data_IF_710628351247
#
_entry.id   IF_710628351247
#
_cell.length_a   1.000
_cell.length_b   1.000
_cell.length_c   1.000
_cell.angle_alpha   90.00
_cell.angle_beta   90.00
_cell.angle_gamma   90.00
#
_symmetry.space_group_name_H-M   'P 1'
#
loop_
_entity.id
_entity.type
_entity.pdbx_description
1 polymer ?
#
# COMPACT_ATOMS: atom_id res chain seq x y z
N UNK A 1 12.58 -12.86 6.44
CA UNK A 1 12.01 -12.33 5.40
C UNK A 1 11.55 -13.94 4.74
N UNK A 2 11.83 -14.75 5.55
CA UNK A 2 10.89 -15.92 4.89
C UNK A 2 9.63 -16.39 5.44
N UNK A 3 9.23 -15.06 6.50
CA UNK A 3 8.00 -15.32 7.20
C UNK A 3 6.85 -14.95 6.50
N UNK A 4 7.13 -14.21 5.28
CA UNK A 4 5.72 -13.06 4.24
C UNK A 4 5.65 -14.68 3.16
N UNK A 5 6.47 -15.50 2.79
CA UNK A 5 6.27 -16.45 2.39
C UNK A 5 5.38 -17.62 2.30
N UNK A 6 5.94 -17.58 3.89
CA UNK A 6 5.20 -19.23 4.51
C UNK A 6 3.70 -18.55 5.32
N UNK A 7 3.75 -17.40 5.40
CA UNK A 7 1.99 -16.89 5.86
C UNK A 7 1.57 -16.32 4.27
N UNK A 8 1.78 -16.27 3.21
CA UNK A 8 0.96 -16.40 2.10
C UNK A 8 1.59 -17.58 1.19
N UNK A 9 1.79 -18.72 2.07
CA UNK A 9 2.13 -19.94 0.99
C UNK A 9 1.20 -20.52 0.00
N UNK A 10 1.49 -20.79 -1.11
CA UNK A 10 0.32 -21.47 -2.13
C UNK A 10 -1.01 -22.17 -1.65
N UNK A 11 -0.63 -22.85 -0.50
CA UNK A 11 -1.58 -23.26 0.26
C UNK A 11 -2.99 -22.60 0.95
N UNK A 12 -2.44 -21.42 1.29
CA UNK A 12 -3.37 -20.64 1.93
C UNK A 12 -4.22 -20.09 0.49
N UNK A 13 -3.93 -19.66 -0.37
CA UNK A 13 -4.61 -19.33 -1.88
C UNK A 13 -5.58 -20.10 -2.28
N UNK A 14 -4.90 -21.89 -2.45
CA UNK A 14 -6.14 -22.57 -2.41
C UNK A 14 -7.06 -22.83 -1.87
N UNK A 15 -7.02 -22.59 -0.70
CA UNK A 15 -8.18 -22.96 -0.04
C UNK A 15 -9.25 -21.73 0.40
N UNK A 16 -8.87 -20.68 -0.38
CA UNK A 16 -9.48 -19.33 -0.14
C UNK A 16 -10.98 -19.34 -0.41
N UNK A 17 -11.18 -20.01 -2.30
CA UNK A 17 -12.64 -20.30 -2.46
C UNK A 17 -13.30 -21.53 -1.64
N UNK A 18 -12.64 -21.90 -0.68
CA UNK A 18 -13.65 -22.71 0.01
C UNK A 18 -14.05 -21.77 1.17
N UNK A 19 -13.37 -20.73 1.81
CA UNK A 19 -14.02 -20.01 3.26
C UNK A 19 -14.99 -18.98 2.53
N UNK A 20 -14.77 -18.12 1.36
CA UNK A 20 -15.18 -17.39 0.72
C UNK A 20 -15.71 -17.18 0.13
N UNK A 21 -17.27 -16.67 -0.18
CA UNK A 21 -18.11 -16.73 -1.06
C UNK A 21 -18.28 -14.92 -1.59
N UNK A 22 -17.51 -15.30 -3.19
CA UNK A 22 -18.07 -14.30 -3.67
C UNK A 22 -16.69 -13.00 -3.93
N UNK A 23 -15.44 -13.63 -3.73
CA UNK A 23 -14.21 -12.83 -3.70
C UNK A 23 -13.21 -13.44 -4.62
N UNK A 24 -13.53 -14.28 -5.57
CA UNK A 24 -13.06 -14.69 -7.02
C UNK A 24 -12.33 -14.23 -8.10
N UNK A 25 -13.25 -12.55 -7.69
CA UNK A 25 -12.86 -11.41 -8.74
C UNK A 25 -11.39 -10.98 -7.95
N UNK A 26 -11.97 -10.44 -6.57
CA UNK A 26 -11.13 -9.73 -5.64
C UNK A 26 -9.43 -11.01 -5.58
N UNK A 27 -9.27 -11.99 -5.63
CA UNK A 27 -8.21 -12.93 -5.97
C UNK A 27 -7.47 -12.91 -7.24
N UNK A 28 -8.25 -12.58 -8.17
CA UNK A 28 -7.76 -12.11 -9.09
C UNK A 28 -7.42 -11.35 -9.47
N UNK A 29 -7.84 -10.05 -9.10
CA UNK A 29 -7.37 -9.01 -8.96
C UNK A 29 -5.75 -8.78 -8.37
N UNK A 30 -6.26 -9.04 -6.99
CA UNK A 30 -4.90 -9.78 -5.87
C UNK A 30 -3.69 -10.30 -6.64
N UNK A 31 -3.77 -11.11 -6.99
CA UNK A 31 -2.92 -11.85 -8.09
C UNK A 31 -2.45 -11.61 -9.11
N UNK A 32 -3.08 -10.36 -10.03
CA UNK A 32 -2.34 -9.99 -10.60
C UNK A 32 -1.62 -8.66 -10.80
N UNK A 33 -2.10 -7.47 -9.37
CA UNK A 33 -1.34 -6.30 -8.81
C UNK A 33 -0.31 -7.30 -8.48
N UNK A 34 -0.19 -8.59 -7.75
CA UNK A 34 1.14 -8.92 -7.37
C UNK A 34 2.14 -9.04 -7.84
N UNK A 35 1.80 -10.20 -9.43
CA UNK A 35 2.19 -10.34 -10.90
C UNK A 35 2.78 -9.04 -11.02
N UNK A 36 2.12 -8.00 -11.48
CA UNK A 36 2.64 -6.66 -12.19
C UNK A 36 3.83 -6.39 -11.22
N UNK A 37 3.40 -6.20 -9.58
CA UNK A 37 4.55 -5.63 -9.02
C UNK A 37 5.38 -6.18 -9.12
N UNK A 38 5.84 -7.59 -8.96
CA UNK A 38 6.75 -8.42 -8.86
C UNK A 38 7.57 -7.88 -9.89
N UNK A 39 7.12 -8.57 -11.39
CA UNK A 39 7.75 -8.34 -12.47
C UNK A 39 8.66 -7.29 -12.80
N UNK A 40 8.51 -6.50 -12.19
CA UNK A 40 9.52 -4.74 -12.68
C UNK A 40 9.47 -3.86 -11.31
N UNK A 41 9.77 -4.47 -9.98
CA UNK A 41 10.47 -3.44 -9.35
C UNK A 41 11.79 -3.44 -9.35
N UNK A 42 11.64 -1.85 -9.61
CA UNK A 42 13.26 -1.36 -9.54
C UNK A 42 13.53 -1.41 -7.61
N UNK A 43 14.19 -1.58 -7.31
CA UNK A 43 15.04 -1.99 -6.10
C UNK A 43 15.25 -0.33 -5.56
N UNK A 44 14.79 0.46 -6.10
CA UNK A 44 15.14 2.33 -6.04
C UNK A 44 13.53 2.87 -6.19
N UNK A 45 13.21 3.63 -4.83
CA UNK A 45 14.11 3.73 -3.99
C UNK A 45 14.05 2.71 -2.46
N UNK A 46 14.60 2.07 -1.70
CA UNK A 46 13.88 1.62 -0.74
C UNK A 46 13.05 1.80 0.10
N UNK A 47 12.33 0.87 0.43
CA UNK A 47 10.69 1.38 1.26
C UNK A 47 10.49 0.37 2.59
N UNK A 48 9.42 0.66 3.42
CA UNK A 48 8.70 0.15 3.55
C UNK A 48 7.68 0.16 4.52
N UNK A 49 6.90 -0.32 4.69
CA UNK A 49 5.26 -0.13 5.25
C UNK A 49 4.89 -0.65 6.49
N UNK A 50 5.07 -0.20 7.11
CA UNK A 50 5.22 -0.34 8.62
C UNK A 50 3.18 0.10 9.20
N UNK A 51 2.45 -1.03 9.56
CA UNK A 51 1.26 -0.83 10.64
C UNK A 51 1.94 -0.38 12.16
N UNK A 52 1.54 0.59 12.04
CA UNK A 52 1.62 1.52 13.21
C UNK A 52 0.75 0.78 14.12
N UNK A 53 -0.49 0.49 14.16
CA UNK A 53 -1.83 0.60 15.19
C UNK A 53 -2.49 -0.49 14.36
N UNK A 54 -3.87 -0.59 14.84
CA UNK A 54 -4.77 -1.39 14.48
C UNK A 54 -5.39 -1.37 13.12
N UNK A 55 -5.09 0.38 12.88
CA UNK A 55 -6.26 0.88 11.55
C UNK A 55 -5.16 1.98 10.99
N UNK A 56 -4.03 1.68 11.05
CA UNK A 56 -2.81 2.77 11.08
C UNK A 56 -1.70 2.18 10.55
N UNK A 57 -1.00 3.37 9.26
CA UNK A 57 -0.12 2.46 8.65
C UNK A 57 0.83 3.67 7.90
N UNK A 58 2.04 3.45 7.82
CA UNK A 58 3.24 3.92 7.72
C UNK A 58 3.95 3.63 6.36
N UNK A 59 4.14 4.58 5.35
CA UNK A 59 5.17 3.92 4.04
C UNK A 59 6.39 4.89 4.07
N UNK A 60 7.25 4.23 4.45
CA UNK A 60 8.53 5.14 4.39
C UNK A 60 9.62 4.63 3.09
N UNK A 61 9.92 5.76 2.75
CA UNK A 61 10.80 5.77 1.57
C UNK A 61 12.17 6.61 1.85
N UNK A 62 13.04 5.79 1.38
CA UNK A 62 14.24 6.29 1.49
C UNK A 62 15.14 7.20 0.20
N UNK A 63 14.43 8.91 0.29
CA UNK A 63 15.22 9.80 -0.66
C UNK A 63 16.06 11.05 -0.36
N UNK A 64 16.77 10.57 0.23
CA UNK A 64 18.15 11.36 0.48
C UNK A 64 18.29 12.28 -0.79
N UNK A 65 18.34 13.39 -0.87
CA UNK A 65 18.54 14.45 -1.75
C UNK A 65 18.00 14.46 -2.55
N UNK A 66 16.84 14.72 -1.82
CA UNK A 66 15.53 14.75 -2.92
C UNK A 66 14.61 15.92 -1.90
N UNK A 67 14.05 17.25 -2.17
CA UNK A 67 13.45 18.23 -1.81
C UNK A 67 12.05 17.93 -1.90
N UNK A 68 11.41 19.09 -1.66
CA UNK A 68 9.71 18.62 -1.28
C UNK A 68 9.40 19.24 -2.77
N UNK A 69 9.79 19.78 -3.40
CA UNK A 69 9.56 20.35 -4.60
C UNK A 69 9.90 19.25 -5.70
N UNK A 70 10.65 18.30 -5.52
CA UNK A 70 11.03 16.60 -6.10
C UNK A 70 10.48 15.80 -6.28
N UNK A 71 9.18 15.74 -5.68
CA UNK A 71 8.64 14.66 -4.76
C UNK A 71 7.24 15.16 -5.42
N UNK A 72 6.16 14.31 -5.88
CA UNK A 72 5.16 14.04 -6.38
C UNK A 72 4.36 13.02 -5.89
N UNK A 73 2.94 13.11 -5.28
CA UNK A 73 2.13 11.90 -4.27
C UNK A 73 0.88 12.14 -4.80
N UNK A 74 0.47 11.19 -6.07
CA UNK A 74 -1.17 10.90 -6.51
C UNK A 74 -1.66 9.94 -5.68
N UNK A 75 -3.04 9.94 -5.49
CA UNK A 75 -3.80 9.11 -5.33
C UNK A 75 -4.70 9.14 -6.68
N UNK A 76 -4.94 7.90 -7.03
CA UNK A 76 -5.53 7.62 -8.51
C UNK A 76 -6.44 6.29 -8.12
N UNK A 77 -7.21 5.88 -8.54
CA UNK A 77 -8.11 4.34 -8.56
C UNK A 77 -7.45 3.46 -7.45
N UNK A 78 -7.38 3.55 -6.17
CA UNK A 78 -7.00 3.13 -5.43
C UNK A 78 -5.51 2.48 -5.33
N UNK A 79 -4.50 3.65 -6.26
CA UNK A 79 -3.50 3.01 -6.30
C UNK A 79 -2.49 4.51 -5.77
N UNK A 80 -1.63 4.50 -4.99
CA UNK A 80 -0.73 5.50 -4.50
C UNK A 80 0.16 5.56 -5.38
N UNK A 81 0.67 6.79 -6.37
CA UNK A 81 2.09 6.80 -6.96
C UNK A 81 2.59 7.97 -6.03
N UNK A 82 4.10 7.97 -6.05
CA UNK A 82 5.03 8.34 -5.48
C UNK A 82 6.17 8.35 -6.47
N UNK A 83 6.14 9.72 -7.16
CA UNK A 83 7.18 9.96 -8.12
C UNK A 83 8.39 10.71 -7.76
N UNK A 84 9.36 10.97 -8.28
CA UNK A 84 10.56 11.50 -7.45
C UNK A 84 11.59 12.00 -9.32
N UNK A 85 11.49 13.43 -9.33
CA UNK A 85 12.37 13.94 -10.33
C UNK A 85 13.31 14.50 -9.74
N UNK A 86 14.85 14.14 -10.32
CA UNK A 86 16.00 14.34 -10.86
C UNK A 86 16.12 15.91 -11.24
N UNK A 87 16.82 16.89 -10.52
CA UNK A 87 16.99 18.05 -10.95
C UNK A 87 18.56 17.82 -11.32
N UNK A 88 19.09 18.96 -12.46
CA UNK A 88 20.75 18.45 -13.26
C UNK A 88 21.64 18.53 -12.33
N UNK A 89 22.53 17.65 -12.25
CA UNK A 89 23.29 17.55 -10.81
C UNK A 89 24.45 18.72 -11.97
N UNK A 90 24.37 19.33 -10.76
CA UNK A 90 25.44 20.68 -10.30
C UNK A 90 27.08 19.86 -10.44
N UNK A 91 27.89 20.22 -11.73
CA UNK A 91 29.15 19.97 -12.01
C UNK A 91 30.11 20.41 -10.77
N UNK A 92 30.07 20.07 -9.46
CA UNK A 92 30.92 20.26 -8.00
C UNK A 92 31.81 19.17 -8.10
N UNK A 93 32.60 18.14 -8.96
CA UNK A 93 33.48 17.41 -8.86
C UNK A 93 33.30 15.97 -9.63
N UNK A 94 34.54 15.75 -9.20
CA UNK A 94 34.24 13.78 -9.97
C UNK A 94 34.12 12.95 -9.00
N UNK A 95 33.14 12.21 -9.05
CA UNK A 95 32.68 10.78 -8.17
C UNK A 95 34.17 9.94 -8.00
N UNK A 96 34.98 9.55 -7.07
CA UNK A 96 35.58 8.48 -6.63
C UNK A 96 34.95 7.44 -6.40
N UNK A 97 34.10 7.37 -5.84
CA UNK A 97 32.78 6.14 -5.51
C UNK A 97 31.33 6.97 -5.74
N UNK A 98 30.33 6.27 -6.08
CA UNK A 98 29.00 6.89 -5.92
C UNK A 98 28.30 6.29 -5.84
N UNK A 99 28.20 5.52 -4.76
CA UNK A 99 27.15 4.81 -3.70
C UNK A 99 25.43 5.11 -3.43
N UNK A 100 25.47 6.45 -3.91
CA UNK A 100 24.15 7.23 -3.34
C UNK A 100 23.50 7.38 -4.66
N UNK A 101 22.40 7.05 -5.17
CA UNK A 101 21.59 7.29 -6.56
C UNK A 101 20.46 8.11 -6.08
N UNK A 102 20.68 9.21 -7.11
CA UNK A 102 19.60 10.14 -7.15
C UNK A 102 19.35 10.14 -8.95
N UNK A 103 18.39 9.07 -8.91
CA UNK A 103 17.34 8.84 -9.58
C UNK A 103 15.81 8.92 -9.63
N UNK A 104 15.54 9.43 -11.36
CA UNK A 104 13.77 9.50 -11.16
C UNK A 104 13.43 8.05 -11.05
N UNK A 105 12.28 8.28 -10.35
CA UNK A 105 11.72 7.14 -9.72
C UNK A 105 9.82 7.04 -9.80
N UNK A 106 9.19 5.92 -9.84
CA UNK A 106 8.34 5.87 -9.81
C UNK A 106 7.83 4.27 -8.89
N UNK A 107 7.01 5.36 -7.84
CA UNK A 107 6.73 3.87 -6.86
C UNK A 107 4.79 3.55 -6.73
N UNK A 108 4.38 2.28 -6.87
CA UNK A 108 3.10 2.41 -6.69
C UNK A 108 2.79 1.56 -5.83
N UNK A 109 1.75 1.90 -5.05
CA UNK A 109 1.11 1.04 -4.01
C UNK A 109 -0.21 1.06 -4.20
N UNK A 110 -0.90 -0.37 -4.12
CA UNK A 110 -2.12 -0.66 -4.34
C UNK A 110 -2.33 -0.86 -2.74
N UNK A 111 -3.94 0.36 -2.57
CA UNK A 111 -4.51 0.59 -1.55
C UNK A 111 -5.87 -0.13 -1.56
N UNK A 112 -6.26 -0.50 -0.09
CA UNK A 112 -7.43 -1.41 0.01
C UNK A 112 -8.54 -0.22 -0.39
N UNK A 113 -9.79 -0.21 -0.63
CA UNK A 113 -10.39 0.79 -0.78
C UNK A 113 -10.92 1.40 0.67
N UNK A 114 -10.14 0.84 1.87
CA UNK A 114 -11.00 1.36 2.77
C UNK A 114 -9.75 2.28 3.76
N UNK A 115 -9.02 2.52 2.95
CA UNK A 115 -7.46 3.18 3.25
C UNK A 115 -7.45 4.73 2.52
N UNK A 116 -7.32 5.12 3.64
CA UNK A 116 -7.14 6.88 3.21
C UNK A 116 -5.78 7.27 3.55
N UNK A 117 -5.73 8.20 2.91
CA UNK A 117 -3.66 8.73 2.96
C UNK A 117 -4.30 10.28 3.93
N UNK A 118 -3.92 10.29 5.41
CA UNK A 118 -3.60 11.43 6.33
C UNK A 118 -2.93 12.36 5.68
N UNK A 119 -1.29 11.81 5.57
CA UNK A 119 -0.54 13.39 5.64
C UNK A 119 0.73 12.43 4.67
N UNK A 120 1.56 13.39 4.25
CA UNK A 120 3.04 12.89 4.02
C UNK A 120 3.91 14.28 4.99
N UNK A 121 4.69 13.66 5.20
CA UNK A 121 6.29 14.41 5.32
C UNK A 121 7.70 13.98 5.11
N UNK A 122 8.05 14.99 5.00
CA UNK A 122 9.60 14.50 4.59
C UNK A 122 10.32 15.43 5.22
N UNK A 123 11.21 14.26 5.74
CA UNK A 123 12.04 14.59 7.35
C UNK A 123 13.59 13.54 7.20
N UNK A 124 14.56 14.04 7.18
CA UNK A 124 15.90 13.62 7.23
C UNK A 124 15.91 12.91 5.74
N UNK A 125 15.51 13.37 5.38
CA UNK A 125 15.87 12.13 3.72
C UNK A 125 14.76 11.23 3.43
N UNK A 126 14.18 10.95 4.57
CA UNK A 126 12.68 10.22 4.62
C UNK A 126 11.93 10.63 4.33
N UNK A 127 10.66 10.00 3.02
CA UNK A 127 9.33 10.43 2.64
C UNK A 127 8.33 9.55 3.48
N UNK A 128 7.45 9.73 4.63
CA UNK A 128 7.01 9.36 5.69
C UNK A 128 5.35 9.62 4.80
N UNK A 129 4.63 8.56 5.08
CA UNK A 129 3.46 8.95 4.61
C UNK A 129 2.37 8.13 5.41
N UNK A 130 1.58 8.53 6.26
CA UNK A 130 0.48 8.37 7.08
C UNK A 130 -1.18 8.36 6.47
N UNK A 131 -1.39 6.68 6.81
CA UNK A 131 -2.36 6.29 6.24
C UNK A 131 -3.30 5.60 7.12
N UNK A 132 -4.68 5.52 7.12
CA UNK A 132 -5.47 5.26 8.02
C UNK A 132 -6.52 4.21 7.21
N UNK A 133 -7.26 3.20 7.92
CA UNK A 133 -8.06 1.96 7.51
C UNK A 133 -9.27 3.12 8.15
N UNK A 134 -10.23 3.61 7.44
CA UNK A 134 -11.45 3.95 7.78
C UNK A 134 -12.58 2.76 7.08
N UNK A 135 -13.17 2.39 8.11
CA UNK A 135 -14.39 1.34 8.40
C UNK A 135 -15.60 1.90 8.27
N UNK A 136 -16.42 1.99 7.51
CA UNK A 136 -17.59 2.30 7.11
C UNK A 136 -18.61 1.82 8.49
N UNK A 137 -19.66 2.86 8.90
CA UNK A 137 -20.54 1.98 9.71
C UNK A 137 -21.23 1.11 9.37
N UNK A 138 -21.50 0.75 7.75
CA UNK A 138 -22.35 -0.01 7.33
C UNK A 138 -21.65 -1.65 7.27
N UNK A 139 -19.98 -1.46 7.58
CA UNK A 139 -19.17 -2.71 7.66
C UNK A 139 -18.91 -3.07 8.85
N UNK A 140 -18.96 -2.02 9.60
CA UNK A 140 -18.59 -2.33 11.18
C UNK A 140 -19.84 -3.71 11.26
N UNK A 141 -19.05 -4.50 12.77
CA UNK A 141 -19.95 -5.12 13.54
C UNK A 141 -21.77 -4.83 13.73
N UNK A 142 -22.54 -5.51 12.98
CA UNK A 142 -23.79 -5.49 13.72
C UNK A 142 -24.60 -6.68 14.08
N UNK A 143 -25.19 -6.50 15.05
CA UNK A 143 -26.03 -7.51 15.84
C UNK A 143 -26.98 -7.23 14.89
N UNK A 144 -27.84 -8.55 14.55
CA UNK A 144 -29.05 -8.95 14.04
C UNK A 144 -30.09 -9.52 14.61
N UNK A 145 -31.31 -9.00 15.14
CA UNK A 145 -31.78 -9.65 15.67
C UNK A 145 -32.67 -10.49 15.33
N UNK A 146 -33.34 -11.93 15.72
CA UNK A 146 -33.97 -12.53 15.03
C UNK A 146 -35.76 -12.62 15.40
N UNK A 147 -36.43 -12.32 14.28
CA UNK A 147 -37.75 -11.54 14.71
C UNK A 147 -38.34 -13.18 15.23
N UNK A 148 -39.74 -13.53 15.39
CA UNK A 148 -39.96 -14.47 16.06
C UNK A 148 -41.00 -14.71 14.49
N UNK A 149 -41.25 -15.90 14.02
CA UNK A 149 -42.06 -15.97 13.28
C UNK A 149 -43.19 -16.00 12.91
N UNK A 150 -44.02 -16.26 14.26
CA UNK A 150 -45.35 -15.67 14.42
C UNK A 150 -45.59 -14.16 14.62
N UNK A 151 -44.69 -13.30 15.25
CA UNK A 151 -44.89 -11.67 14.99
C UNK A 151 -45.23 -11.33 13.50
N UNK A 152 -43.96 -11.75 12.59
CA UNK A 152 -43.89 -11.75 11.34
C UNK A 152 -45.28 -11.94 10.16
N UNK A 153 -46.04 -13.05 10.74
CA UNK A 153 -47.70 -13.25 10.25
C UNK A 153 -49.13 -12.29 10.45
N UNK A 154 -48.49 -11.39 11.82
CA UNK A 154 -49.97 -11.44 12.52
C UNK A 154 -50.23 -9.92 12.27
N UNK A 155 -49.48 -9.55 10.89
CA UNK A 155 -49.71 -8.41 10.57
C UNK A 155 -50.87 -8.13 9.46
#
# INVERSE_FOLDING_TARGET
MTYVKDVFGKDMFKDFGKFYVGFDDQYNRLAKIHDDLTKNIPNYPPYNIIKTGENTYSIEIAVAGFGKQDIEIELNDGKLFVKGNVKAESDNGEFLFKGIANRAFTRTFALNDQIEVQNADLINGMLKIFLERIIPEHKKPKKIEIANSTQAIGA
#
